data_IF_780229274691
#
_entry.id   IF_780229274691
#
_cell.length_a   1.000
_cell.length_b   1.000
_cell.length_c   1.000
_cell.angle_alpha   90.00
_cell.angle_beta   90.00
_cell.angle_gamma   90.00
#
_symmetry.space_group_name_H-M   'P 1'
#
loop_
_entity.id
_entity.type
_entity.pdbx_description
1 polymer ?
#
# COMPACT_ATOMS: atom_id res chain seq x y z
N UNK A 1 17.08 23.90 9.06
CA UNK A 1 16.65 22.80 9.30
C UNK A 1 17.59 21.98 8.89
N UNK A 2 18.44 20.74 9.52
CA UNK A 2 18.71 19.80 9.05
C UNK A 2 18.12 18.99 7.72
N UNK A 3 19.74 17.87 7.11
CA UNK A 3 19.19 16.87 5.88
C UNK A 3 17.79 16.49 6.54
N UNK A 4 18.16 15.69 7.81
CA UNK A 4 17.70 14.64 8.48
C UNK A 4 15.90 15.56 9.35
N UNK A 5 16.05 16.66 9.40
CA UNK A 5 14.41 16.80 10.20
C UNK A 5 13.74 17.09 9.13
N UNK A 6 14.70 17.25 7.49
CA UNK A 6 13.33 18.04 6.98
C UNK A 6 12.69 16.35 6.09
N UNK A 7 13.60 15.03 5.99
CA UNK A 7 13.37 13.79 5.65
C UNK A 7 12.16 13.43 6.42
N UNK A 8 12.20 13.83 7.89
CA UNK A 8 11.30 13.36 8.75
C UNK A 8 9.80 13.82 9.43
N UNK A 9 10.14 15.21 8.74
CA UNK A 9 9.19 15.70 8.79
C UNK A 9 7.27 15.54 8.03
N UNK A 10 6.53 15.46 8.93
CA UNK A 10 5.36 14.70 7.98
C UNK A 10 4.91 15.55 6.79
N UNK A 11 4.04 14.69 5.79
CA UNK A 11 3.72 15.53 4.46
C UNK A 11 2.94 16.66 4.56
N UNK A 12 2.47 16.62 5.76
CA UNK A 12 1.01 17.57 5.85
C UNK A 12 2.41 18.89 6.35
N UNK A 13 2.83 18.38 7.32
CA UNK A 13 3.64 19.86 7.79
C UNK A 13 4.75 20.63 6.62
N UNK A 14 4.86 19.62 5.47
CA UNK A 14 6.35 20.24 4.85
C UNK A 14 5.48 20.90 4.13
N UNK A 15 4.48 20.80 3.19
CA UNK A 15 3.39 21.75 2.65
C UNK A 15 2.28 22.84 3.22
N UNK A 16 2.85 22.99 4.54
CA UNK A 16 2.39 24.05 5.46
C UNK A 16 3.66 24.97 5.52
N UNK A 17 4.77 24.15 5.65
CA UNK A 17 6.01 25.08 5.81
C UNK A 17 6.40 25.79 4.45
N UNK A 18 6.22 24.95 3.11
CA UNK A 18 6.50 25.83 1.77
C UNK A 18 5.56 26.72 1.44
N UNK A 19 4.40 26.68 1.98
CA UNK A 19 3.51 27.78 1.86
C UNK A 19 3.51 29.05 2.25
N UNK A 20 4.16 28.91 3.77
CA UNK A 20 4.53 29.46 4.63
C UNK A 20 5.80 30.31 4.21
N UNK A 21 6.99 30.00 3.18
CA UNK A 21 7.94 30.18 2.76
C UNK A 21 9.22 30.26 3.69
N UNK A 22 8.45 29.26 4.86
CA UNK A 22 9.67 28.69 6.11
C UNK A 22 10.84 27.99 5.29
N UNK A 23 10.55 26.77 3.97
CA UNK A 23 11.63 26.11 3.39
C UNK A 23 11.21 26.47 2.12
N UNK A 24 11.91 26.45 1.58
CA UNK A 24 11.88 25.76 -0.25
C UNK A 24 11.68 25.09 -0.71
N UNK A 25 10.59 24.62 -2.11
CA UNK A 25 10.77 23.57 -2.32
C UNK A 25 11.80 22.57 -2.99
N UNK A 26 12.96 23.51 -3.47
CA UNK A 26 14.45 23.38 -3.62
C UNK A 26 14.90 22.71 -2.48
N UNK A 27 15.12 23.24 -1.33
CA UNK A 27 15.48 22.66 0.05
C UNK A 27 14.94 21.42 0.80
N UNK A 28 13.49 20.91 -0.01
CA UNK A 28 12.93 19.63 0.35
C UNK A 28 13.36 18.69 -0.39
N UNK A 29 13.36 19.24 -2.08
CA UNK A 29 13.85 18.35 -3.10
C UNK A 29 15.50 17.82 -2.76
N UNK A 30 16.43 18.82 -2.42
CA UNK A 30 18.07 18.68 -2.29
C UNK A 30 18.07 17.72 -1.07
N UNK A 31 17.14 17.82 0.17
CA UNK A 31 17.53 17.10 1.47
C UNK A 31 16.73 15.47 1.15
N UNK A 32 15.80 15.34 0.38
CA UNK A 32 14.98 13.85 -0.16
C UNK A 32 15.81 13.30 -1.50
N UNK A 33 16.87 14.09 -2.30
CA UNK A 33 17.59 13.26 -2.56
C UNK A 33 18.76 13.18 -2.34
N UNK A 34 19.59 13.94 -0.94
CA UNK A 34 20.38 13.41 -0.86
C UNK A 34 20.50 12.29 0.07
N UNK A 35 19.15 12.10 0.88
CA UNK A 35 18.70 10.91 1.60
C UNK A 35 18.88 9.92 0.88
N UNK A 36 17.61 9.76 -0.73
CA UNK A 36 18.37 9.07 -1.36
C UNK A 36 19.50 8.56 -1.42
N UNK A 37 20.41 8.91 -2.25
CA UNK A 37 21.77 8.89 -2.70
C UNK A 37 22.76 8.59 -1.29
N UNK A 38 22.32 8.32 -0.10
CA UNK A 38 22.96 8.19 1.01
C UNK A 38 22.40 6.25 1.13
N UNK A 39 21.20 6.74 1.35
CA UNK A 39 20.71 5.17 2.10
C UNK A 39 19.82 4.25 0.19
N UNK A 40 19.90 4.90 -0.33
CA UNK A 40 18.92 3.72 -1.66
C UNK A 40 19.85 2.56 -2.11
N UNK A 41 21.33 2.93 -2.46
CA UNK A 41 22.71 1.92 -2.58
C UNK A 41 22.51 0.59 -1.78
N UNK A 42 22.07 0.71 -0.34
CA UNK A 42 22.02 -0.37 0.26
C UNK A 42 20.43 -1.04 0.23
N UNK A 43 19.55 -0.15 0.44
CA UNK A 43 18.07 -1.02 -0.30
C UNK A 43 17.83 -1.13 -0.74
N UNK A 44 17.93 -0.67 -2.37
CA UNK A 44 17.30 -0.59 -3.40
C UNK A 44 16.14 -0.33 -3.61
N UNK A 45 15.71 0.78 -3.36
CA UNK A 45 13.73 1.20 -3.06
C UNK A 45 13.56 1.63 -3.88
N UNK A 46 14.17 2.67 -4.65
CA UNK A 46 13.92 3.78 -5.69
C UNK A 46 15.19 3.36 -6.61
N UNK A 47 14.49 2.67 -8.19
CA UNK A 47 14.97 3.00 -9.59
C UNK A 47 14.64 3.72 -10.43
N UNK A 48 15.00 3.88 -11.57
CA UNK A 48 14.44 4.55 -12.80
C UNK A 48 14.58 6.02 -11.59
N UNK A 49 15.62 6.67 -11.31
CA UNK A 49 16.16 7.96 -10.79
C UNK A 49 16.24 8.89 -11.43
N UNK A 50 16.13 10.08 -11.35
CA UNK A 50 16.16 11.38 -11.84
C UNK A 50 15.73 12.59 -11.07
N UNK A 51 17.49 12.62 -10.70
CA UNK A 51 17.00 14.04 -9.40
C UNK A 51 17.33 15.14 -10.37
N UNK A 52 17.82 15.39 -11.31
CA UNK A 52 18.04 16.45 -11.98
C UNK A 52 16.85 17.35 -12.52
N UNK A 53 16.42 16.74 -12.83
CA UNK A 53 14.77 17.16 -13.84
C UNK A 53 13.87 17.34 -12.27
N UNK A 54 14.26 16.54 -11.01
CA UNK A 54 13.08 17.16 -10.12
C UNK A 54 13.89 17.98 -9.36
N UNK A 55 14.79 18.45 -9.56
CA UNK A 55 15.67 19.70 -9.13
C UNK A 55 14.98 20.98 -9.91
N UNK A 56 15.03 20.86 -11.40
CA UNK A 56 14.22 22.03 -12.20
C UNK A 56 12.84 21.83 -12.19
N UNK A 57 12.31 21.12 -11.53
CA UNK A 57 10.40 21.20 -11.25
C UNK A 57 10.49 21.51 -9.96
N UNK A 58 11.49 21.52 -9.16
CA UNK A 58 11.70 22.11 -7.58
C UNK A 58 11.62 23.58 -7.55
N UNK A 59 12.75 24.32 -8.54
CA UNK A 59 13.18 25.15 -8.69
C UNK A 59 11.90 26.35 -9.27
N UNK A 60 11.36 25.73 -10.59
CA UNK A 60 10.25 26.07 -11.03
C UNK A 60 9.18 26.24 -9.70
N UNK A 61 8.69 25.27 -9.49
CA UNK A 61 8.09 25.70 -8.14
C UNK A 61 8.33 26.78 -7.20
N UNK A 62 9.01 26.53 -6.56
CA UNK A 62 9.46 27.92 -5.62
C UNK A 62 9.26 29.30 -6.73
N UNK A 63 9.24 29.59 -7.76
CA UNK A 63 8.93 30.45 -8.62
C UNK A 63 7.35 30.93 -8.15
N UNK A 64 6.81 29.34 -8.49
CA UNK A 64 5.21 29.44 -8.20
C UNK A 64 4.66 30.37 -7.49
N UNK A 65 5.83 29.71 -5.75
CA UNK A 65 5.42 30.38 -4.37
C UNK A 65 5.40 32.00 -4.36
N UNK A 66 6.83 32.17 -5.06
CA UNK A 66 7.00 33.62 -5.36
C UNK A 66 5.85 34.72 -5.38
N UNK A 67 5.67 33.85 -6.90
CA UNK A 67 4.15 35.16 -7.67
C UNK A 67 3.27 34.76 -6.91
N UNK A 68 2.75 33.97 -5.53
CA UNK A 68 1.68 34.13 -4.80
C UNK A 68 0.38 33.21 -5.38
N UNK A 69 1.22 32.22 -6.28
CA UNK A 69 0.20 31.44 -7.53
C UNK A 69 -0.17 30.67 -6.22
N UNK A 70 -1.84 30.11 -7.06
CA UNK A 70 -2.75 28.96 -6.05
C UNK A 70 -1.87 27.77 -6.11
N UNK A 71 -1.60 27.08 -5.51
CA UNK A 71 -0.70 25.41 -5.20
C UNK A 71 -1.96 24.30 -4.58
N UNK A 72 -1.85 22.90 -5.53
CA UNK A 72 -2.57 21.63 -5.20
C UNK A 72 -2.20 21.22 -3.56
N UNK A 73 -2.74 20.64 -2.94
CA UNK A 73 -2.84 19.83 -1.52
C UNK A 73 -1.30 19.07 -1.39
N UNK A 74 -0.38 18.78 -2.54
CA UNK A 74 0.83 17.91 -2.21
C UNK A 74 2.11 18.82 -3.26
N UNK A 75 1.69 19.83 -3.43
CA UNK A 75 2.82 21.17 -3.85
C UNK A 75 4.10 20.77 -3.31
N UNK A 76 4.78 20.53 -4.48
CA UNK A 76 6.37 20.65 -3.36
C UNK A 76 7.13 19.44 -3.00
N UNK A 77 6.00 18.55 -2.81
CA UNK A 77 6.76 17.46 -2.20
C UNK A 77 6.85 16.30 -3.19
N UNK A 78 8.20 15.75 -3.00
CA UNK A 78 9.18 15.03 -3.69
C UNK A 78 7.86 13.02 -3.58
N UNK A 79 8.20 12.28 -4.51
CA UNK A 79 7.32 11.24 -5.10
C UNK A 79 8.04 10.41 -5.74
N UNK A 80 8.33 9.45 -5.67
CA UNK A 80 8.52 8.27 -6.48
C UNK A 80 6.92 7.48 -7.16
N UNK A 81 7.02 6.88 -8.03
CA UNK A 81 5.79 5.95 -8.71
C UNK A 81 6.13 4.91 -8.81
N UNK A 82 5.09 3.81 -8.07
CA UNK A 82 5.12 2.33 -8.38
C UNK A 82 5.31 2.32 -9.39
N UNK A 83 6.44 1.24 -9.66
CA UNK A 83 6.88 0.68 -11.10
C UNK A 83 5.78 -0.15 -12.01
N UNK A 84 4.60 0.09 -11.61
CA UNK A 84 3.59 -0.73 -12.18
C UNK A 84 2.38 0.52 -12.23
N UNK A 85 2.50 2.07 -12.30
CA UNK A 85 1.71 2.94 -13.01
C UNK A 85 2.59 3.43 -13.96
N UNK A 86 1.89 3.58 -15.28
CA UNK A 86 2.54 4.55 -16.48
C UNK A 86 2.87 5.46 -16.14
N UNK A 87 4.03 6.07 -16.44
CA UNK A 87 4.25 8.17 -16.05
C UNK A 87 5.22 7.96 -16.87
N UNK A 88 4.10 9.37 -17.77
CA UNK A 88 4.82 9.70 -19.34
C UNK A 88 5.84 10.24 -19.17
N UNK A 89 6.69 9.97 -20.49
CA UNK A 89 8.56 10.03 -20.50
C UNK A 89 9.21 8.88 -19.46
N UNK A 90 8.86 8.73 -18.48
CA UNK A 90 9.85 8.25 -17.28
C UNK A 90 9.82 6.66 -17.38
N UNK A 91 10.60 5.93 -17.76
CA UNK A 91 10.78 3.98 -17.83
C UNK A 91 9.88 3.58 -16.55
N UNK A 92 8.79 2.22 -17.57
CA UNK A 92 8.50 1.61 -16.67
C UNK A 92 8.20 0.27 -16.56
N UNK A 93 8.56 -0.36 -16.20
CA UNK A 93 9.07 -1.73 -16.13
C UNK A 93 8.51 -3.27 -15.79
N UNK A 94 7.28 -2.91 -14.87
CA UNK A 94 6.61 -3.37 -14.51
C UNK A 94 7.61 -4.45 -13.33
N UNK A 95 8.55 -4.34 -13.44
CA UNK A 95 9.26 -5.22 -12.61
C UNK A 95 9.51 -6.55 -13.80
N UNK A 96 9.42 -6.40 -15.24
CA UNK A 96 10.20 -7.40 -15.98
C UNK A 96 10.79 -7.08 -17.16
N UNK A 97 12.01 -8.15 -17.31
CA UNK A 97 12.21 -8.22 -18.22
C UNK A 97 11.86 -7.41 -19.78
N UNK A 98 10.71 -8.28 -19.99
CA UNK A 98 9.86 -7.78 -21.24
C UNK A 98 9.41 -6.05 -21.55
N UNK A 99 9.54 -5.48 -20.89
CA UNK A 99 9.22 -4.24 -20.40
C UNK A 99 10.62 -3.14 -19.77
N UNK A 100 11.86 -3.44 -19.90
CA UNK A 100 12.93 -3.08 -19.44
C UNK A 100 13.09 -1.95 -19.70
N UNK A 101 13.17 -1.22 -20.74
CA UNK A 101 13.48 -0.52 -22.14
C UNK A 101 11.64 0.64 -22.44
N UNK A 102 10.90 -0.22 -21.61
CA UNK A 102 9.56 0.87 -22.04
C UNK A 102 9.12 2.09 -21.53
N UNK A 103 9.24 3.50 -22.12
CA UNK A 103 8.77 4.19 -21.50
C UNK A 103 7.45 4.72 -22.13
N UNK A 104 6.55 4.91 -21.33
CA UNK A 104 4.88 5.53 -21.60
C UNK A 104 5.00 7.11 -22.18
N UNK A 105 4.09 6.97 -22.94
CA UNK A 105 3.68 8.45 -23.71
C UNK A 105 2.18 8.76 -22.83
N UNK A 106 1.71 8.39 -21.67
CA UNK A 106 0.86 8.73 -20.80
C UNK A 106 0.81 8.82 -19.62
N UNK A 107 0.60 9.66 -18.85
CA UNK A 107 0.18 9.05 -17.52
C UNK A 107 -0.82 7.67 -16.82
N UNK A 108 -0.96 7.14 -16.25
CA UNK A 108 -2.12 6.75 -15.37
C UNK A 108 -3.10 7.45 -14.72
N UNK A 109 -3.94 7.87 -14.66
CA UNK A 109 -4.50 8.03 -13.60
C UNK A 109 -4.33 8.62 -12.43
N UNK A 110 -3.76 7.92 -11.38
CA UNK A 110 -3.31 8.14 -10.20
C UNK A 110 -1.88 8.90 -10.25
N UNK A 111 -0.88 8.94 -11.19
CA UNK A 111 0.02 9.72 -11.40
C UNK A 111 -0.65 11.22 -11.73
N UNK A 112 -1.74 11.17 -12.76
CA UNK A 112 -1.89 12.33 -13.41
C UNK A 112 -2.48 13.70 -12.21
N UNK A 113 -3.33 12.72 -10.94
CA UNK A 113 -3.62 13.44 -10.74
C UNK A 113 -2.57 13.76 -9.15
N UNK A 114 -1.32 12.88 -9.10
CA UNK A 114 -0.33 13.47 -7.93
C UNK A 114 0.10 14.83 -8.62
N UNK A 115 0.58 14.74 -9.89
CA UNK A 115 0.70 15.42 -10.52
C UNK A 115 0.31 16.73 -10.54
N UNK A 116 -0.83 16.93 -10.43
CA UNK A 116 -1.66 17.93 -11.07
C UNK A 116 -1.99 18.33 -9.24
N UNK A 117 -1.89 17.79 -8.05
CA UNK A 117 -1.94 17.78 -6.80
C UNK A 117 -0.42 18.61 -6.35
N UNK A 118 0.08 18.88 -7.37
CA UNK A 118 1.78 19.77 -7.40
C UNK A 118 2.84 18.65 -6.78
N UNK A 119 2.78 17.44 -6.55
CA UNK A 119 4.21 16.57 -6.36
C UNK A 119 4.69 16.33 -7.50
N UNK A 120 6.35 16.58 -6.98
CA UNK A 120 7.54 16.06 -7.97
C UNK A 120 8.10 14.59 -8.38
N UNK A 121 7.84 14.53 -9.27
CA UNK A 121 8.09 12.75 -9.29
C UNK A 121 9.87 12.77 -9.30
N UNK A 122 10.65 11.96 -8.64
CA UNK A 122 11.88 11.32 -8.40
C UNK A 122 12.44 10.03 -9.03
N UNK A 123 11.27 9.79 -9.78
CA UNK A 123 11.70 8.23 -9.93
C UNK A 123 10.60 7.15 -10.11
N UNK A 124 10.85 5.90 -9.87
CA UNK A 124 9.95 4.63 -9.57
C UNK A 124 10.45 3.70 -8.28
N UNK A 125 9.42 3.28 -7.75
CA UNK A 125 9.78 2.81 -6.60
C UNK A 125 9.80 1.33 -6.66
N UNK A 126 10.88 0.14 -6.28
CA UNK A 126 10.79 -0.94 -6.76
C UNK A 126 9.67 -2.05 -6.39
N UNK A 127 9.74 -3.30 -7.60
CA UNK A 127 8.30 -4.09 -7.20
C UNK A 127 8.84 -5.37 -7.79
N UNK A 128 8.35 -6.65 -7.25
CA UNK A 128 8.13 -7.38 -7.94
C UNK A 128 7.84 -7.88 -9.51
N UNK A 129 7.81 -8.57 -10.44
CA UNK A 129 7.33 -8.45 -11.81
C UNK A 129 5.87 -8.91 -11.83
N UNK A 130 5.12 -7.70 -12.37
CA UNK A 130 3.85 -7.81 -12.58
C UNK A 130 3.17 -7.51 -11.24
N UNK A 131 3.78 -7.07 -10.00
CA UNK A 131 3.21 -7.28 -8.69
C UNK A 131 2.49 -8.32 -8.40
N UNK A 132 3.36 -9.65 -9.10
CA UNK A 132 3.00 -10.77 -8.85
C UNK A 132 3.80 -10.99 -6.90
N UNK A 133 3.10 -11.99 -6.45
CA UNK A 133 3.86 -11.63 -4.52
C UNK A 133 3.96 -10.30 -4.19
N UNK A 134 4.11 -10.90 -2.44
CA UNK A 134 4.46 -10.04 -1.92
C UNK A 134 5.60 -10.07 -0.86
N UNK A 135 6.65 -10.18 -1.68
CA UNK A 135 8.39 -10.03 -1.94
C UNK A 135 8.49 -9.20 -3.01
N UNK A 136 9.51 -7.93 -3.03
CA UNK A 136 9.74 -7.28 -3.60
C UNK A 136 11.41 -7.91 -3.99
N UNK A 137 11.41 -8.50 -5.17
CA UNK A 137 12.67 -8.77 -6.44
C UNK A 137 12.06 -9.03 -7.46
N UNK A 138 13.01 -8.31 -8.32
CA UNK A 138 13.00 -8.61 -10.29
C UNK A 138 13.93 -9.21 -10.57
N UNK A 139 13.92 -9.29 -12.04
CA UNK A 139 15.31 -9.75 -12.80
C UNK A 139 16.16 -8.60 -13.04
N UNK A 140 15.61 -7.50 -13.07
CA UNK A 140 15.73 -5.92 -13.84
C UNK A 140 17.00 -5.07 -12.74
N UNK A 141 16.09 -5.01 -11.39
CA UNK A 141 16.98 -4.67 -10.09
C UNK A 141 16.89 -5.27 -9.66
N UNK A 142 16.81 -6.39 -9.14
CA UNK A 142 17.13 -7.12 -8.03
C UNK A 142 16.43 -7.30 -6.85
N UNK A 143 16.79 -7.39 -5.62
CA UNK A 143 15.49 -7.43 -4.03
C UNK A 143 15.16 -6.62 -3.34
N UNK A 144 14.97 -5.67 -3.12
CA UNK A 144 14.28 -4.31 -2.11
C UNK A 144 15.14 -5.23 -0.49
N UNK A 145 15.38 -4.69 0.14
CA UNK A 145 15.90 -4.86 1.37
C UNK A 145 15.25 -4.12 2.52
N UNK A 146 14.96 -4.94 3.71
CA UNK A 146 14.15 -3.89 4.56
C UNK A 146 14.76 -3.77 5.49
N UNK A 147 14.67 -2.49 5.68
CA UNK A 147 15.66 -1.32 6.58
C UNK A 147 15.74 -1.57 8.08
N UNK A 148 14.85 -2.30 8.34
CA UNK A 148 15.01 -2.62 9.95
C UNK A 148 16.16 -4.26 10.38
N UNK A 149 16.00 -4.98 9.21
CA UNK A 149 17.24 -6.15 9.08
C UNK A 149 17.24 -5.78 7.29
N UNK A 150 18.40 -5.73 6.87
CA UNK A 150 18.93 -6.00 5.79
C UNK A 150 18.60 -7.50 4.64
N UNK A 151 18.70 -8.52 5.97
CA UNK A 151 18.65 -9.78 5.78
C UNK A 151 17.32 -9.99 4.97
N UNK A 152 16.02 -9.53 5.67
CA UNK A 152 14.43 -9.98 5.72
C UNK A 152 14.08 -9.39 4.27
N UNK A 153 12.76 -9.75 3.81
CA UNK A 153 11.99 -8.91 2.74
C UNK A 153 10.96 -7.69 3.68
N UNK A 154 11.00 -6.87 2.70
CA UNK A 154 10.55 -5.50 2.66
C UNK A 154 9.03 -5.62 2.82
N UNK A 155 8.34 -6.85 1.99
CA UNK A 155 7.26 -7.37 1.64
C UNK A 155 7.15 -7.05 -0.22
N UNK A 156 5.67 -6.78 -0.24
CA UNK A 156 5.93 -5.96 -1.62
C UNK A 156 4.15 -5.98 -1.94
N UNK A 157 3.25 -5.66 -3.28
CA UNK A 157 4.24 -5.50 -4.16
C UNK A 157 4.91 -3.97 -4.24
N UNK A 158 4.24 -3.11 -3.06
CA UNK A 158 5.12 -2.24 -3.12
C UNK A 158 5.82 -2.05 -2.13
N UNK A 159 6.59 -2.62 -2.36
CA UNK A 159 7.99 -2.93 -0.87
C UNK A 159 9.17 -1.81 -0.96
N UNK A 160 9.00 -1.15 -2.27
CA UNK A 160 10.33 -0.07 -2.33
C UNK A 160 9.14 1.38 -1.93
N UNK A 161 8.38 1.55 -1.99
CA UNK A 161 7.71 2.41 -1.49
C UNK A 161 7.63 2.19 0.01
N UNK A 162 7.03 1.41 0.85
CA UNK A 162 7.22 1.17 1.88
C UNK A 162 9.07 1.66 2.44
N UNK A 163 9.78 0.97 2.23
CA UNK A 163 11.18 1.21 2.17
C UNK A 163 11.70 2.57 2.13
N UNK A 164 10.99 3.22 0.95
CA UNK A 164 11.67 4.94 0.77
C UNK A 164 10.93 5.35 2.06
N UNK A 165 9.64 5.35 2.56
CA UNK A 165 8.71 6.36 3.48
C UNK A 165 9.98 5.85 5.18
N UNK A 166 10.28 4.49 4.69
CA UNK A 166 10.46 4.08 6.20
C UNK A 166 12.12 4.74 6.83
N UNK A 167 12.60 5.12 5.50
CA UNK A 167 14.19 5.30 5.00
C UNK A 167 13.90 7.16 5.07
N UNK A 168 13.28 7.78 5.11
CA UNK A 168 12.97 8.84 4.87
C UNK A 168 13.01 9.76 3.78
N UNK A 169 13.58 8.82 2.28
CA UNK A 169 13.79 9.01 1.14
C UNK A 169 12.28 9.81 0.22
N UNK A 170 11.37 9.61 0.98
CA UNK A 170 9.83 9.91 0.47
C UNK A 170 9.22 10.24 1.40
N UNK A 171 8.37 11.65 1.84
CA UNK A 171 7.20 11.43 2.38
C UNK A 171 5.90 10.93 2.22
N UNK A 172 5.80 11.17 1.03
CA UNK A 172 4.54 10.06 0.62
C UNK A 172 4.97 9.68 -0.62
N UNK A 173 4.25 8.07 -0.81
CA UNK A 173 4.18 7.38 -1.90
C UNK A 173 3.19 6.59 -2.64
N UNK A 174 2.88 6.21 -3.58
CA UNK A 174 1.56 5.39 -4.13
C UNK A 174 2.05 4.40 -4.08
N UNK A 175 0.91 3.07 -4.10
CA UNK A 175 0.83 1.92 -4.62
C UNK A 175 -0.21 1.13 -5.16
N UNK A 176 -0.34 0.22 -4.89
CA UNK A 176 -1.67 -0.82 -5.47
C UNK A 176 -1.56 -2.23 -4.45
N UNK A 177 -2.87 -2.55 -4.29
CA UNK A 177 -3.18 -3.64 -3.20
C UNK A 177 -4.55 -4.49 -4.24
N UNK A 178 -4.02 -5.88 -4.52
CA UNK A 178 -4.46 -6.72 -4.77
C UNK A 178 -4.74 -7.51 -4.15
N UNK A 179 -3.37 -8.11 -3.14
CA UNK A 179 -3.97 -9.00 -2.40
C UNK A 179 -2.81 -9.11 -0.80
N UNK A 180 -3.11 -7.55 -0.47
CA UNK A 180 -2.16 -6.97 0.37
C UNK A 180 -0.81 -6.15 0.30
N UNK A 181 -0.88 -5.88 -1.37
CA UNK A 181 -0.02 -5.19 -1.41
C UNK A 181 0.56 -3.75 -1.20
N UNK A 182 -0.25 -2.75 -0.49
CA UNK A 182 -0.24 -1.81 0.07
C UNK A 182 -0.40 -1.91 1.81
N UNK A 183 -0.96 -2.83 2.11
CA UNK A 183 -1.02 -3.18 3.76
C UNK A 183 0.66 -4.03 4.27
N UNK A 184 0.56 -5.16 3.36
CA UNK A 184 1.72 -6.02 3.46
C UNK A 184 3.50 -5.40 3.71
N UNK A 185 3.42 -4.40 3.06
CA UNK A 185 4.67 -3.81 2.70
C UNK A 185 4.54 -2.41 3.81
N UNK A 186 3.76 -2.36 4.23
CA UNK A 186 3.40 -0.90 5.13
C UNK A 186 3.82 -1.33 6.56
N UNK A 187 3.47 -3.11 6.97
CA UNK A 187 3.32 -4.04 7.81
C UNK A 187 5.30 -4.25 8.62
N UNK A 188 5.39 -4.59 6.88
CA UNK A 188 7.20 -4.89 7.06
C UNK A 188 7.89 -3.76 7.52
N UNK A 189 7.62 -2.70 6.97
CA UNK A 189 8.37 -1.58 7.25
C UNK A 189 7.82 -0.01 7.70
N UNK A 190 6.90 -0.45 8.89
CA UNK A 190 6.53 0.18 10.01
C UNK A 190 5.76 1.64 9.45
N UNK A 191 5.24 1.54 8.31
CA UNK A 191 4.47 2.89 7.83
C UNK A 191 2.62 2.71 7.16
N UNK A 192 2.13 3.17 7.42
CA UNK A 192 0.77 3.40 6.94
C UNK A 192 0.78 2.89 5.60
N UNK A 193 -0.53 2.32 5.46
CA UNK A 193 -0.45 1.55 3.55
C UNK A 193 -1.94 1.35 4.02
N UNK A 194 -3.15 2.09 3.18
CA UNK A 194 -4.48 2.74 3.42
C UNK A 194 -4.62 1.75 1.67
N UNK A 195 -5.57 0.77 1.88
CA UNK A 195 -6.15 -0.24 0.75
C UNK A 195 -7.78 0.43 0.82
N UNK A 196 -8.31 1.26 -0.36
CA UNK A 196 -9.57 2.09 -0.09
C UNK A 196 -10.97 0.72 -0.88
N UNK A 197 -11.53 0.93 -0.57
CA UNK A 197 -13.03 0.58 -1.50
C UNK A 197 -12.13 0.53 -3.32
N UNK A 198 -12.80 -0.74 -3.71
CA UNK A 198 -12.55 -0.45 -5.42
C UNK A 198 -13.58 0.74 -5.37
N UNK A 199 -13.47 1.76 -6.91
CA UNK A 199 -13.35 3.47 -7.32
C UNK A 199 -13.56 4.18 -6.27
N UNK A 200 -12.90 4.40 -4.71
CA UNK A 200 -12.33 5.14 -4.58
C UNK A 200 -11.21 6.33 -5.12
N UNK A 201 -10.13 5.38 -5.59
CA UNK A 201 -9.29 5.78 -6.34
C UNK A 201 -9.53 5.24 -7.91
N UNK A 202 -9.96 6.32 -8.74
CA UNK A 202 -10.36 5.99 -9.94
C UNK A 202 -8.82 5.52 -10.77
N UNK A 203 -9.36 4.02 -11.78
CA UNK A 203 -8.07 3.92 -12.55
C UNK A 203 -8.65 3.43 -13.68
N UNK A 204 -7.33 4.36 -14.41
CA UNK A 204 -7.35 4.12 -16.15
C UNK A 204 -5.59 4.67 -16.45
N UNK A 205 -4.99 3.88 -17.29
CA UNK A 205 -5.78 3.00 -18.39
C UNK A 205 -6.28 1.75 -17.29
N UNK A 206 -7.14 1.05 -17.95
CA UNK A 206 -7.20 -0.34 -17.34
C UNK A 206 -7.59 -1.43 -18.50
N UNK A 207 -7.62 -2.32 -18.65
CA UNK A 207 -7.87 -3.52 -19.49
C UNK A 207 -8.76 -4.28 -19.03
N UNK A 208 -9.81 -3.60 -17.44
CA UNK A 208 -10.95 -4.67 -16.74
C UNK A 208 -11.50 -3.02 -15.77
N UNK A 209 -12.24 -2.18 -16.55
CA UNK A 209 -12.52 -1.16 -15.64
C UNK A 209 -13.73 -1.90 -15.15
N UNK A 210 -14.17 -2.72 -15.57
CA UNK A 210 -15.57 -3.36 -14.17
C UNK A 210 -14.62 -4.09 -13.07
N UNK A 211 -13.52 -4.26 -13.05
CA UNK A 211 -12.63 -4.96 -11.88
C UNK A 211 -12.50 -4.79 -10.31
N UNK A 212 -12.75 -5.21 -9.83
CA UNK A 212 -12.99 -4.24 -8.24
C UNK A 212 -12.43 -5.56 -7.11
N UNK A 213 -11.12 -6.18 -7.76
CA UNK A 213 -9.77 -6.37 -6.74
C UNK A 213 -8.95 -5.64 -6.33
N UNK A 214 -8.24 -5.03 -7.26
CA UNK A 214 -7.32 -4.17 -7.58
C UNK A 214 -7.31 -2.74 -7.32
N UNK A 215 -6.83 -2.30 -6.20
CA UNK A 215 -7.53 -0.91 -5.84
C UNK A 215 -5.87 -0.41 -5.68
N UNK A 216 -5.91 1.06 -6.01
CA UNK A 216 -4.68 2.19 -5.84
C UNK A 216 -5.09 2.40 -4.77
N UNK A 217 -4.00 3.44 -3.73
CA UNK A 217 -4.00 3.75 -3.08
C UNK A 217 -3.02 4.49 -2.36
N UNK A 218 -2.89 5.53 -0.98
CA UNK A 218 -1.51 6.01 -0.80
C UNK A 218 -0.89 5.16 0.35
N UNK A 219 0.55 5.45 0.71
CA UNK A 219 1.25 5.52 1.53
C UNK A 219 1.65 6.23 2.11
N UNK A 220 2.07 6.28 3.62
CA UNK A 220 2.88 7.34 4.11
C UNK A 220 3.51 6.96 5.29
N UNK A 221 4.51 7.67 6.21
CA UNK A 221 4.37 7.43 7.42
C UNK A 221 3.52 7.82 8.33
N UNK A 222 2.60 8.32 8.33
CA UNK A 222 1.49 8.62 9.46
C UNK A 222 0.03 8.64 8.76
N UNK A 223 -0.52 8.49 9.28
CA UNK A 223 -2.45 8.47 8.82
C UNK A 223 -3.05 9.80 8.34
N UNK A 224 -2.32 11.23 8.91
CA UNK A 224 -2.64 11.82 7.89
C UNK A 224 -2.03 12.37 6.84
N UNK A 225 -0.89 12.09 6.66
CA UNK A 225 0.00 12.14 5.33
C UNK A 225 -0.75 11.22 4.22
N UNK A 226 -1.46 10.14 4.91
CA UNK A 226 -2.12 9.26 3.98
C UNK A 226 -3.51 9.74 3.58
N UNK A 227 -3.66 10.41 4.65
CA UNK A 227 -5.54 11.19 4.07
C UNK A 227 -5.31 12.19 3.47
N UNK A 228 -4.05 12.98 3.27
CA UNK A 228 -3.38 13.89 2.74
C UNK A 228 -3.58 13.33 1.03
N UNK A 229 -2.95 12.65 1.05
CA UNK A 229 -2.71 11.87 0.14
C UNK A 229 -4.05 11.34 -0.89
N UNK A 230 -4.77 10.91 0.28
CA UNK A 230 -5.87 10.39 -0.24
C UNK A 230 -6.80 11.24 -0.97
N UNK A 231 -6.87 12.79 -0.10
CA UNK A 231 -7.85 13.72 -0.93
C UNK A 231 -7.46 14.06 -1.93
N UNK A 232 -6.07 13.82 -2.41
CA UNK A 232 -5.33 13.98 -4.20
C UNK A 232 -5.60 13.44 -5.02
N UNK A 233 -6.41 11.78 -4.40
CA UNK A 233 -6.33 10.98 -5.51
C UNK A 233 -7.50 10.62 -5.69
N UNK A 234 -8.22 10.52 -4.76
CA UNK A 234 -9.75 10.24 -4.88
C UNK A 234 -10.76 11.17 -5.55
N UNK A 235 -12.12 10.53 -5.74
CA UNK A 235 -12.97 11.01 -6.47
C UNK A 235 -13.49 10.62 -7.81
N UNK A 236 -14.35 11.22 -8.47
CA UNK A 236 -14.99 10.60 -9.54
C UNK A 236 -14.46 10.76 -10.72
N UNK A 237 -14.19 9.97 -11.67
CA UNK A 237 -13.62 9.91 -13.27
C UNK A 237 -14.34 9.09 -14.30
N UNK A 238 -14.77 9.63 -14.74
CA UNK A 238 -15.52 9.33 -16.69
C UNK A 238 -14.55 8.21 -16.78
N UNK A 239 -13.11 7.90 -16.67
CA UNK A 239 -12.58 6.91 -17.66
C UNK A 239 -12.81 5.46 -16.55
N UNK A 240 -13.10 5.56 -15.19
CA UNK A 240 -13.64 4.77 -14.50
C UNK A 240 -14.94 4.51 -14.22
N UNK A 241 -15.59 3.56 -14.44
CA UNK A 241 -16.81 3.23 -14.83
C UNK A 241 -17.85 2.71 -13.02
N UNK A 242 -16.62 2.24 -12.24
CA UNK A 242 -16.89 2.09 -10.62
C UNK A 242 -16.49 2.77 -10.15
N UNK A 243 -15.83 4.30 -10.41
CA UNK A 243 -15.27 5.04 -9.52
C UNK A 243 -16.81 5.94 -8.56
N UNK A 244 -16.47 6.40 -7.28
CA UNK A 244 -16.80 6.84 -6.24
C UNK A 244 -17.53 8.29 -6.77
N UNK A 245 -18.77 8.93 -6.67
CA UNK A 245 -19.39 10.13 -7.38
C UNK A 245 -18.59 11.13 -5.73
N UNK A 246 -18.14 10.61 -5.07
CA UNK A 246 -18.06 11.32 -3.96
C UNK A 246 -16.35 11.96 -4.10
N UNK A 247 -16.60 13.40 -3.58
CA UNK A 247 -15.35 13.95 -3.95
C UNK A 247 -13.97 13.75 -2.57
N UNK A 248 -13.01 13.64 -3.91
CA UNK A 248 -11.73 13.63 -2.69
C UNK A 248 -11.60 14.54 -1.48
N UNK A 249 -11.91 15.77 -1.39
CA UNK A 249 -12.02 16.74 -0.48
C UNK A 249 -12.11 16.36 0.75
N UNK A 250 -12.97 15.58 0.98
CA UNK A 250 -13.28 14.79 1.90
C UNK A 250 -12.90 14.34 3.19
N UNK A 251 -11.73 14.08 2.88
CA UNK A 251 -10.37 13.06 3.29
C UNK A 251 -9.17 14.19 3.98
N UNK A 252 -9.80 15.74 3.76
CA UNK A 252 -8.86 16.76 4.51
C UNK A 252 -9.78 17.41 5.74
N UNK A 253 -10.60 16.54 6.03
CA UNK A 253 -11.68 16.53 6.94
C UNK A 253 -10.86 16.32 8.69
N UNK A 254 -10.92 17.33 9.25
CA UNK A 254 -10.43 16.60 10.90
C UNK A 254 -10.55 14.74 11.31
N UNK A 255 -9.39 13.97 11.23
CA UNK A 255 -9.87 13.14 11.68
C UNK A 255 -9.81 12.59 13.07
N UNK A 256 -10.04 13.93 14.13
CA UNK A 256 -10.28 13.53 15.75
C UNK A 256 -11.88 12.59 15.83
N UNK A 257 -12.20 11.90 16.72
CA UNK A 257 -13.43 11.59 16.84
C UNK A 257 -13.79 10.88 18.18
N UNK A 258 -14.37 10.69 18.59
CA UNK A 258 -14.63 10.13 19.94
C UNK A 258 -15.48 8.65 19.55
N UNK A 259 -14.70 7.93 20.42
CA UNK A 259 -14.96 6.30 19.71
C UNK A 259 -15.88 5.88 20.97
N UNK A 260 -16.29 6.50 22.14
CA UNK A 260 -17.16 5.91 23.10
C UNK A 260 -18.28 5.11 22.23
N UNK A 261 -18.66 3.65 23.15
CA UNK A 261 -19.68 3.14 22.81
C UNK A 261 -19.54 2.41 21.52
N UNK A 262 -18.06 2.84 20.35
CA UNK A 262 -17.96 2.46 19.28
C UNK A 262 -17.94 0.97 19.70
N UNK A 263 -18.60 -0.10 18.60
CA UNK A 263 -18.40 -1.37 18.63
C UNK A 263 -17.15 -1.55 17.68
N UNK A 264 -15.84 -2.20 17.97
CA UNK A 264 -14.92 -2.89 17.63
C UNK A 264 -14.56 -4.74 17.34
N UNK A 265 -14.69 -5.26 16.80
CA UNK A 265 -14.55 -6.91 16.51
C UNK A 265 -13.37 -7.25 16.76
N UNK A 266 -12.70 -8.07 17.48
CA UNK A 266 -11.37 -8.15 17.92
C UNK A 266 -11.53 -9.50 16.67
N UNK A 267 -10.59 -9.53 15.61
CA UNK A 267 -10.68 -11.10 15.19
C UNK A 267 -8.90 -11.56 15.29
N UNK A 268 -8.99 -12.98 15.55
CA UNK A 268 -7.82 -14.11 15.81
C UNK A 268 -7.01 -13.80 14.93
N UNK A 269 -7.82 -15.07 14.04
CA UNK A 269 -7.44 -15.65 12.88
C UNK A 269 -8.00 -16.04 11.90
N UNK A 270 -9.05 -15.54 11.70
CA UNK A 270 -9.70 -15.50 10.45
C UNK A 270 -10.22 -16.80 10.23
N UNK A 271 -10.63 -17.09 11.41
CA UNK A 271 -11.32 -18.72 11.10
C UNK A 271 -10.28 -19.84 10.98
N UNK A 272 -9.26 -19.84 11.52
CA UNK A 272 -8.26 -20.80 11.51
C UNK A 272 -7.05 -20.79 10.98
N UNK A 273 -6.91 -19.38 10.55
CA UNK A 273 -5.17 -19.32 9.45
C UNK A 273 -4.21 -19.47 10.56
N UNK A 274 -3.71 -20.48 10.61
CA UNK A 274 -1.84 -20.13 11.19
C UNK A 274 -1.17 -19.10 11.16
N UNK A 275 -1.15 -18.52 12.56
CA UNK A 275 -0.41 -16.85 12.68
C UNK A 275 0.83 -17.17 13.62
N UNK A 276 1.37 -16.54 13.09
CA UNK A 276 3.18 -16.51 14.06
C UNK A 276 2.58 -15.97 15.39
N UNK A 277 2.80 -17.08 16.50
CA UNK A 277 3.14 -16.51 17.92
C UNK A 277 3.33 -14.87 17.66
N UNK A 278 4.80 -14.12 17.24
CA UNK A 278 5.48 -13.54 17.55
C UNK A 278 4.37 -12.05 16.89
N UNK A 279 3.67 -12.21 15.82
CA UNK A 279 2.90 -11.24 15.69
C UNK A 279 1.36 -11.02 16.21
N UNK A 280 1.06 -12.83 16.75
CA UNK A 280 -0.19 -12.40 17.38
C UNK A 280 -0.48 -11.79 18.74
N UNK A 281 0.99 -11.76 19.09
CA UNK A 281 1.64 -10.98 20.89
C UNK A 281 1.35 -9.77 20.73
N UNK A 282 2.42 -8.99 19.52
CA UNK A 282 2.30 -8.08 19.18
C UNK A 282 1.34 -6.99 19.01
N UNK A 283 0.19 -7.62 18.14
CA UNK A 283 -0.95 -7.46 18.14
C UNK A 283 -2.01 -7.28 19.49
N UNK A 284 -2.47 -8.25 20.41
CA UNK A 284 -2.93 -8.80 21.74
C UNK A 284 -2.52 -7.28 22.66
N UNK A 285 -1.16 -7.58 22.83
CA UNK A 285 -0.44 -6.03 23.44
C UNK A 285 -1.20 -5.02 23.28
N UNK A 286 -2.18 -4.76 22.37
CA UNK A 286 -2.84 -3.16 21.64
C UNK A 286 -3.77 -3.05 22.18
N UNK A 287 -4.75 -4.65 21.88
CA UNK A 287 -6.00 -4.18 22.34
C UNK A 287 -6.42 -3.53 23.90
N UNK A 288 -5.82 -3.31 24.64
CA UNK A 288 -6.38 -2.44 25.74
C UNK A 288 -6.38 -0.73 25.04
N UNK A 289 -5.29 -0.71 24.32
CA UNK A 289 -5.59 1.11 23.63
C UNK A 289 -7.03 0.95 23.34
N UNK A 290 -7.82 0.28 22.14
CA UNK A 290 -9.13 0.74 21.66
C UNK A 290 -10.15 0.80 22.64
N UNK A 291 -9.58 0.03 24.04
CA UNK A 291 -10.76 0.07 25.22
C UNK A 291 -10.65 1.31 26.20
N UNK A 292 -9.33 1.88 26.14
CA UNK A 292 -9.07 3.34 26.43
C UNK A 292 -9.50 4.29 25.23
N UNK A 293 -9.53 3.99 24.16
CA UNK A 293 -10.81 4.92 22.96
C UNK A 293 -12.12 5.35 23.13
N UNK A 294 -12.38 4.43 24.55
CA UNK A 294 -14.10 4.66 25.05
C UNK A 294 -14.57 3.45 23.94
N UNK A 295 -13.92 2.31 22.83
CA UNK A 295 -14.65 1.54 22.21
C UNK A 295 -15.16 0.17 22.93
N UNK A 296 -15.99 -0.60 22.90
CA UNK A 296 -16.48 -1.75 23.28
C UNK A 296 -16.02 -2.59 22.30
N UNK A 297 -14.67 -3.53 22.68
CA UNK A 297 -14.18 -4.57 22.18
C UNK A 297 -14.83 -5.82 22.58
N UNK A 298 -15.23 -6.50 21.46
CA UNK A 298 -15.46 -7.97 21.52
C UNK A 298 -14.56 -8.89 20.75
N UNK A 299 -14.29 -9.92 21.06
CA UNK A 299 -13.76 -11.25 20.25
C UNK A 299 -14.71 -11.84 19.24
N UNK A 300 -14.76 -11.47 18.22
CA UNK A 300 -15.64 -11.98 17.02
C UNK A 300 -15.04 -12.00 15.63
N UNK A 301 -15.53 -12.79 14.90
CA UNK A 301 -15.11 -12.34 13.14
C UNK A 301 -16.38 -12.94 12.60
N UNK A 302 -16.63 -12.63 11.22
CA UNK A 302 -17.41 -12.95 10.46
C UNK A 302 -16.78 -14.43 9.73
N UNK A 303 -18.25 -15.23 9.12
CA UNK A 303 -17.15 -16.34 8.85
C UNK A 303 -16.50 -15.79 6.67
N UNK A 304 -15.17 -16.06 6.47
CA UNK A 304 -14.50 -15.95 5.92
C UNK A 304 -14.37 -17.53 5.07
N UNK A 305 -14.94 -18.33 4.94
CA UNK A 305 -14.71 -20.10 4.44
C UNK A 305 -14.43 -19.80 2.97
N UNK A 306 -15.69 -18.92 2.32
CA UNK A 306 -15.71 -18.86 1.10
C UNK A 306 -14.30 -17.84 0.28
N UNK A 307 -13.96 -17.01 1.23
CA UNK A 307 -12.79 -15.85 0.39
C UNK A 307 -11.26 -16.23 -0.17
N UNK A 308 -10.78 -17.80 -0.16
CA UNK A 308 -9.64 -18.03 -0.44
C UNK A 308 -9.94 -18.78 -2.09
N UNK A 309 -11.01 -19.34 -2.30
CA UNK A 309 -11.45 -19.65 -3.38
C UNK A 309 -11.63 -18.50 -4.21
N UNK A 310 -12.44 -17.61 -3.60
CA UNK A 310 -13.34 -16.67 -4.36
C UNK A 310 -12.24 -15.62 -5.00
N UNK A 311 -11.26 -15.50 -4.10
CA UNK A 311 -9.80 -14.85 -4.71
C UNK A 311 -8.77 -15.28 -5.42
N UNK A 312 -8.55 -16.63 -5.02
CA UNK A 312 -7.59 -17.25 -6.12
C UNK A 312 -8.10 -17.53 -7.46
N UNK A 313 -9.62 -17.75 -7.45
CA UNK A 313 -10.09 -17.93 -8.99
C UNK A 313 -10.54 -16.03 -9.43
N UNK A 314 -10.30 -15.67 -8.97
CA UNK A 314 -11.19 -13.76 -9.24
C UNK A 314 -9.39 -13.52 -9.79
N UNK A 315 -8.17 -13.52 -9.09
CA UNK A 315 -6.76 -12.95 -9.30
C UNK A 315 -6.58 -13.83 -10.88
N UNK A 316 -6.76 -15.44 -10.49
CA UNK A 316 -6.24 -16.24 -12.08
C UNK A 316 -6.91 -15.45 -13.31
N UNK A 317 -8.32 -15.67 -13.12
CA UNK A 317 -8.73 -15.12 -14.28
C UNK A 317 -8.21 -13.19 -14.80
N UNK A 318 -8.06 -12.67 -13.57
CA UNK A 318 -7.02 -11.01 -13.67
C UNK A 318 -5.82 -11.41 -14.48
N UNK A 319 -5.30 -11.92 -14.13
CA UNK A 319 -3.70 -12.57 -14.70
C UNK A 319 -3.63 -13.13 -15.72
N UNK A 320 -4.63 -13.94 -16.20
CA UNK A 320 -4.94 -14.54 -17.38
C UNK A 320 -5.66 -13.60 -19.10
N UNK A 321 -6.58 -12.51 -18.20
CA UNK A 321 -6.63 -11.42 -19.00
C UNK A 321 -5.96 -10.29 -19.11
N UNK A 322 -4.58 -9.66 -17.89
CA UNK A 322 -3.92 -8.97 -18.25
C UNK A 322 -2.46 -9.64 -18.90
N UNK A 323 -2.10 -10.80 -19.37
CA UNK A 323 -1.00 -11.12 -19.60
C UNK A 323 -0.66 -12.34 -20.13
N UNK A 324 -2.21 -12.93 -20.82
CA UNK A 324 -2.18 -14.07 -21.20
C UNK A 324 -1.35 -14.18 -22.52
N UNK A 325 -1.72 -13.15 -23.42
CA UNK A 325 -1.00 -13.09 -24.84
C UNK A 325 0.55 -13.08 -24.65
N UNK A 326 0.89 -12.42 -23.23
CA UNK A 326 2.48 -12.10 -23.46
C UNK A 326 3.11 -13.47 -23.28
N UNK A 327 2.45 -14.32 -22.36
CA UNK A 327 3.04 -15.52 -22.01
C UNK A 327 2.95 -16.58 -23.01
N UNK A 328 2.48 -16.45 -24.27
CA UNK A 328 2.65 -17.14 -25.41
C UNK A 328 3.74 -16.48 -26.10
N UNK A 329 4.13 -15.36 -25.96
CA UNK A 329 5.15 -14.53 -26.86
C UNK A 329 6.59 -14.63 -25.82
N UNK A 330 6.36 -14.60 -24.53
CA UNK A 330 7.81 -14.17 -23.78
C UNK A 330 7.71 -14.82 -22.22
N UNK A 331 7.32 -15.97 -22.27
CA UNK A 331 7.73 -17.59 -21.12
C UNK A 331 8.68 -17.44 -20.91
N UNK A 332 9.82 -17.56 -21.59
CA UNK A 332 11.52 -17.82 -20.56
C UNK A 332 11.41 -16.63 -20.18
N UNK A 333 11.10 -15.21 -20.15
CA UNK A 333 11.57 -14.04 -19.66
C UNK A 333 10.51 -14.17 -18.60
N UNK A 334 9.46 -14.45 -17.86
CA UNK A 334 8.63 -14.32 -17.22
C UNK A 334 9.16 -15.15 -15.69
N UNK A 335 8.82 -14.58 -14.62
CA UNK A 335 8.67 -15.36 -13.78
C UNK A 335 8.01 -16.73 -12.93
N UNK A 336 8.33 -17.29 -12.94
CA UNK A 336 7.43 -19.14 -12.58
C UNK A 336 6.36 -18.57 -12.34
N UNK A 337 6.15 -17.90 -10.99
CA UNK A 337 4.91 -17.54 -10.19
C UNK A 337 3.70 -16.62 -10.98
N UNK A 338 4.29 -15.87 -12.04
CA UNK A 338 3.55 -15.26 -13.08
C UNK A 338 3.34 -16.28 -13.73
N UNK A 339 3.75 -17.07 -14.15
CA UNK A 339 3.48 -18.18 -15.57
C UNK A 339 2.58 -18.84 -14.60
N UNK A 340 2.49 -19.20 -13.50
CA UNK A 340 1.55 -19.94 -12.53
C UNK A 340 -0.06 -19.48 -12.42
N UNK A 341 0.61 -18.17 -12.36
CA UNK A 341 -0.89 -17.04 -12.19
C UNK A 341 -1.62 -17.47 -13.35
N UNK A 342 -1.26 -16.92 -14.26
CA UNK A 342 -1.70 -17.01 -15.92
C UNK A 342 -2.50 -18.00 -16.21
N UNK A 343 -1.38 -19.32 -15.91
CA UNK A 343 -1.65 -20.92 -16.60
C UNK A 343 -2.99 -21.22 -15.82
N UNK A 344 -3.12 -20.59 -14.64
CA UNK A 344 -4.33 -20.81 -13.16
C UNK A 344 -5.13 -20.29 -14.48
N UNK A 345 -4.97 -18.91 -14.68
CA UNK A 345 -6.64 -18.27 -15.40
C UNK A 345 -6.83 -18.77 -16.75
N UNK A 346 -6.22 -18.91 -17.28
CA UNK A 346 -6.00 -19.85 -18.62
C UNK A 346 -7.19 -21.30 -18.50
N UNK A 347 -6.94 -21.77 -17.60
CA UNK A 347 -7.70 -23.25 -17.53
C UNK A 347 -9.19 -23.06 -16.81
N UNK A 348 -9.36 -21.86 -16.16
CA UNK A 348 -10.48 -21.56 -15.86
C UNK A 348 -11.63 -21.71 -17.19
N UNK A 349 -12.73 -22.29 -16.36
CA UNK A 349 -14.12 -22.39 -16.88
C UNK A 349 -15.09 -21.16 -17.25
N UNK A 350 -15.95 -20.41 -18.05
CA UNK A 350 -16.97 -19.43 -17.77
C UNK A 350 -18.02 -19.57 -16.65
N UNK A 351 -18.55 -20.91 -16.26
CA UNK A 351 -19.52 -21.29 -14.62
C UNK A 351 -18.00 -21.19 -13.87
N UNK A 352 -16.89 -21.59 -13.89
CA UNK A 352 -16.29 -21.46 -12.28
C UNK A 352 -16.17 -19.88 -11.93
N UNK A 353 -15.71 -19.30 -12.98
CA UNK A 353 -15.54 -17.25 -12.52
C UNK A 353 -16.92 -16.92 -12.57
N UNK A 354 -17.73 -17.37 -12.86
CA UNK A 354 -19.01 -16.84 -12.49
C UNK A 354 -19.69 -17.59 -11.21
N UNK A 355 -19.39 -19.03 -10.90
CA UNK A 355 -19.36 -19.18 -9.72
C UNK A 355 -19.02 -18.61 -8.31
N UNK A 356 -17.60 -18.28 -8.58
CA UNK A 356 -17.00 -17.32 -7.76
C UNK A 356 -17.12 -16.07 -7.93
N UNK A 357 -17.91 -15.24 -8.55
CA UNK A 357 -18.44 -13.71 -8.21
C UNK A 357 -19.83 -14.62 -7.58
N UNK A 358 -20.39 -14.73 -7.53
CA UNK A 358 -22.18 -15.45 -6.91
C UNK A 358 -21.31 -15.82 -5.59
N UNK A 359 -20.18 -16.32 -5.14
CA UNK A 359 -19.66 -16.74 -4.08
C UNK A 359 -19.52 -15.79 -3.02
N UNK A 360 -18.73 -14.73 -4.03
CA UNK A 360 -18.02 -13.37 -3.76
C UNK A 360 -19.30 -12.36 -3.39
N UNK A 361 -20.53 -12.47 -3.90
CA UNK A 361 -21.92 -11.94 -2.84
C UNK A 361 -22.49 -12.54 -2.14
N UNK A 362 -22.15 -13.63 -1.90
CA UNK A 362 -22.12 -14.48 -0.64
C UNK A 362 -21.78 -13.75 0.47
N UNK A 363 -20.56 -13.73 0.67
CA UNK A 363 -19.39 -13.06 1.37
C UNK A 363 -19.53 -11.64 1.68
N UNK A 364 -19.80 -11.11 0.44
CA UNK A 364 -19.89 -9.43 0.87
C UNK A 364 -20.93 -9.13 2.00
N UNK A 365 -22.02 -10.37 1.30
CA UNK A 365 -23.18 -9.78 2.47
C UNK A 365 -23.15 -10.50 3.75
N UNK A 366 -22.65 -11.65 3.92
CA UNK A 366 -22.17 -12.02 4.85
C UNK A 366 -21.24 -11.37 6.06
N UNK A 367 -20.08 -10.90 5.40
CA UNK A 367 -19.91 -9.68 6.26
C UNK A 367 -20.13 -8.49 6.47
N UNK A 368 -21.04 -7.84 5.60
CA UNK A 368 -21.94 -6.37 5.43
C UNK A 368 -22.66 -6.71 7.09
N UNK A 369 -23.72 -7.51 6.91
CA UNK A 369 -24.33 -8.65 7.87
C UNK A 369 -23.65 -8.65 9.16
N UNK A 370 -22.65 -8.78 9.45
CA UNK A 370 -21.63 -8.96 10.64
C UNK A 370 -21.23 -7.25 10.77
N UNK A 371 -20.97 -6.88 10.16
CA UNK A 371 -20.71 -5.20 10.40
C UNK A 371 -21.73 -4.33 10.71
N UNK A 372 -23.18 -4.76 10.57
CA UNK A 372 -24.29 -4.25 11.58
C UNK A 372 -24.06 -4.03 12.95
N UNK A 373 -23.24 -4.90 13.39
CA UNK A 373 -23.33 -4.56 15.02
C UNK A 373 -21.69 -4.03 15.25
N UNK A 374 -20.90 -4.16 14.23
CA UNK A 374 -19.87 -3.41 14.83
C UNK A 374 -19.30 -2.50 13.35
N UNK A 375 -18.40 -1.71 14.06
CA UNK A 375 -18.51 -0.35 13.20
C UNK A 375 -16.77 -0.92 12.51
N UNK A 376 -16.14 -1.50 13.34
CA UNK A 376 -14.69 -1.91 12.78
C UNK A 376 -14.70 -3.39 13.19
N UNK A 377 -13.41 -4.06 12.47
CA UNK A 377 -12.69 -5.09 12.42
C UNK A 377 -11.09 -4.63 12.43
N UNK A 378 -10.57 -5.62 13.58
CA UNK A 378 -9.22 -5.59 13.90
C UNK A 378 -8.40 -6.86 13.44
N UNK A 379 -7.88 -7.13 12.87
CA UNK A 379 -7.09 -8.46 12.23
C UNK A 379 -5.45 -8.03 12.11
N UNK A 380 -4.28 -8.76 12.57
CA UNK A 380 -3.07 -9.54 11.71
C UNK A 380 -3.22 -8.37 10.30
N UNK A 381 -2.14 -7.86 9.94
CA UNK A 381 -1.65 -7.47 8.82
C UNK A 381 -1.29 -8.62 7.62
N UNK A 382 -0.30 -9.28 8.22
CA UNK A 382 0.60 -10.42 7.46
C UNK A 382 0.34 -11.89 8.86
N UNK A 383 0.48 -12.79 8.27
CA UNK A 383 0.26 -14.38 9.08
C UNK A 383 1.24 -14.26 10.01
N UNK A 384 2.89 -14.03 9.04
CA UNK A 384 4.16 -13.96 9.93
C UNK A 384 4.96 -12.50 9.83
N UNK A 385 5.83 -11.83 10.31
CA UNK A 385 7.03 -10.95 10.59
C UNK A 385 7.77 -11.14 9.12
N UNK A 386 8.57 -10.33 9.25
CA UNK A 386 9.01 -10.04 7.68
C UNK A 386 10.27 -11.51 7.70
N UNK A 387 10.14 -11.97 6.72
CA UNK A 387 11.38 -13.44 6.65
C UNK A 387 12.72 -13.14 5.28
N UNK A 388 13.65 -14.26 5.57
CA UNK A 388 14.84 -14.49 4.56
C UNK A 388 14.46 -13.93 3.41
N UNK A 389 15.32 -13.03 3.21
CA UNK A 389 15.10 -11.77 1.73
C UNK A 389 15.40 -12.77 0.97
N UNK A 390 16.51 -13.84 0.68
CA UNK A 390 16.52 -15.06 -0.44
C UNK A 390 15.95 -15.67 -0.44
N UNK A 391 14.04 -15.90 0.56
CA UNK A 391 13.09 -16.80 0.29
C UNK A 391 12.12 -16.31 -0.86
N UNK A 392 11.58 -16.79 -1.75
CA UNK A 392 10.83 -16.41 -2.70
C UNK A 392 9.44 -16.24 -1.95
N UNK A 393 8.98 -17.10 -0.86
CA UNK A 393 7.53 -17.03 -0.31
C UNK A 393 7.99 -17.96 0.74
N UNK A 394 7.19 -17.93 1.22
CA UNK A 394 6.63 -19.08 2.76
C UNK A 394 5.77 -20.21 2.40
N UNK A 395 6.48 -21.20 2.64
CA UNK A 395 5.82 -22.78 2.64
C UNK A 395 5.17 -23.40 3.61
N UNK A 396 5.53 -22.67 4.67
CA UNK A 396 5.03 -23.38 6.29
C UNK A 396 4.92 -22.25 7.02
N UNK A 397 3.89 -22.38 7.74
CA UNK A 397 3.65 -21.67 9.12
C UNK A 397 3.15 -22.56 10.34
N UNK A 398 3.48 -22.30 11.30
CA UNK A 398 3.77 -23.29 12.32
C UNK A 398 3.30 -24.94 12.42
N UNK A 399 4.20 -25.29 11.16
CA UNK A 399 3.65 -26.75 10.98
C UNK A 399 2.38 -26.95 10.01
N UNK A 400 2.16 -25.86 9.49
CA UNK A 400 0.91 -26.08 7.91
C UNK A 400 1.58 -25.46 6.92
N UNK A 401 1.32 -26.46 5.70
CA UNK A 401 1.91 -26.60 4.43
C UNK A 401 0.71 -25.09 4.19
N UNK A 402 1.33 -24.45 3.33
CA UNK A 402 0.88 -23.32 2.24
C UNK A 402 1.10 -24.29 1.08
N UNK A 403 0.19 -23.92 0.43
CA UNK A 403 -0.23 -24.78 -1.13
C UNK A 403 0.28 -23.64 -2.44
N UNK A 404 0.40 -22.39 -2.06
CA UNK A 404 0.49 -21.96 -3.08
C UNK A 404 1.20 -20.88 -2.08
N UNK A 405 2.14 -19.70 -3.11
CA UNK A 405 2.99 -19.20 -3.00
C UNK A 405 2.17 -17.74 -2.50
N UNK A 406 1.13 -17.69 -2.54
CA UNK A 406 0.35 -16.53 -2.04
C UNK A 406 -0.63 -16.95 -0.92
N UNK A 407 -0.49 -17.82 -0.03
CA UNK A 407 -1.48 -18.47 0.98
C UNK A 407 -0.69 -18.22 2.12
N UNK A 408 0.51 -17.67 2.41
CA UNK A 408 0.71 -16.57 3.64
C UNK A 408 0.26 -15.29 3.57
N UNK A 409 -0.35 -14.56 2.82
CA UNK A 409 -1.48 -13.39 2.64
C UNK A 409 -2.45 -13.72 3.09
N UNK A 410 -3.30 -14.40 2.98
CA UNK A 410 -4.82 -15.05 3.28
C UNK A 410 -5.61 -13.60 4.30
N UNK A 411 -4.56 -13.41 5.19
CA UNK A 411 -5.02 -12.24 6.34
C UNK A 411 -5.24 -11.11 5.41
N UNK A 412 -4.81 -10.83 4.75
CA UNK A 412 -5.02 -9.45 3.61
C UNK A 412 -6.02 -9.84 2.67
N UNK A 413 -5.80 -10.97 1.83
CA UNK A 413 -6.63 -10.68 0.47
C UNK A 413 -8.18 -11.55 0.55
N UNK A 414 -8.38 -11.83 2.08
CA UNK A 414 -9.80 -12.36 2.87
C UNK A 414 -10.37 -11.08 2.66
N UNK A 415 -9.73 -9.88 3.20
CA UNK A 415 -10.64 -8.80 3.56
C UNK A 415 -11.00 -8.19 1.64
N UNK A 416 -9.59 -8.26 1.13
CA UNK A 416 -9.79 -8.26 -0.59
C UNK A 416 -11.24 -8.45 -0.99
N UNK A 417 -11.46 -9.86 -0.67
CA UNK A 417 -12.44 -10.68 -1.48
C UNK A 417 -13.94 -10.44 -1.02
N UNK A 418 -13.68 -9.73 0.01
CA UNK A 418 -14.87 -9.07 0.96
C UNK A 418 -15.04 -7.65 0.35
N UNK A 419 -14.53 -7.08 0.19
CA UNK A 419 -13.86 -5.70 -0.98
C UNK A 419 -14.55 -4.70 -0.06
N UNK A 420 -13.84 -4.76 1.07
CA UNK A 420 -13.98 -3.67 2.33
C UNK A 420 -12.38 -2.96 2.09
N UNK A 421 -12.63 -1.36 2.68
CA UNK A 421 -11.32 -0.67 2.94
C UNK A 421 -10.67 -0.94 4.21
N UNK A 422 -9.41 -1.18 3.76
CA UNK A 422 -8.67 -1.71 5.28
C UNK A 422 -7.35 -1.08 5.21
N UNK A 423 -6.70 -0.33 6.37
CA UNK A 423 -5.53 0.28 6.29
C UNK A 423 -4.53 -0.57 7.21
N UNK A 424 -3.48 -0.64 7.78
CA UNK A 424 -2.09 -1.02 7.48
C UNK A 424 -1.61 0.02 9.03
N UNK A 425 -1.46 -0.24 10.32
CA UNK A 425 -0.82 0.82 11.35
C UNK A 425 0.54 0.01 12.00
N UNK A 426 1.59 0.80 11.90
CA UNK A 426 2.62 0.77 13.03
C UNK A 426 2.07 -0.15 14.28
N UNK A 427 1.71 -1.54 15.01
CA UNK A 427 1.59 -1.61 16.06
C UNK A 427 2.82 -1.94 17.15
N UNK A 428 3.47 -2.40 16.27
CA UNK A 428 5.29 -2.63 17.36
C UNK A 428 6.01 -3.90 16.84
N UNK A 429 6.69 -3.82 17.43
CA UNK A 429 7.87 -5.04 17.06
C UNK A 429 7.84 -6.04 17.40
N UNK A 430 8.68 -7.24 16.63
CA UNK A 430 8.79 -8.68 17.39
C UNK A 430 10.02 -8.67 18.24
N UNK A 431 10.46 -9.40 19.31
CA UNK A 431 11.49 -9.37 20.26
C UNK A 431 12.62 -9.23 19.24
N UNK A 432 13.06 -9.17 18.15
CA UNK A 432 14.35 -9.59 17.23
C UNK A 432 14.15 -7.82 16.40
N UNK A 433 13.21 -6.68 16.87
CA UNK A 433 12.95 -5.82 16.62
C UNK A 433 12.58 -5.70 14.53
N UNK A 434 11.82 -6.53 14.59
CA UNK A 434 11.12 -6.59 12.74
C UNK A 434 9.82 -5.87 13.22
N UNK A 435 9.18 -4.99 12.28
CA UNK A 435 8.37 -4.53 12.55
C UNK A 435 6.33 -5.69 12.27
N UNK A 436 5.63 -4.92 12.75
CA UNK A 436 4.66 -5.87 13.14
C UNK A 436 3.23 -4.50 13.15
N UNK A 437 2.59 -4.38 11.89
CA UNK A 437 1.35 -3.62 11.47
C UNK A 437 0.45 -4.33 12.12
N UNK A 438 -0.83 -3.69 12.44
CA UNK A 438 -2.16 -4.19 12.99
C UNK A 438 -2.79 -3.28 11.85
N UNK A 439 -3.90 -4.12 11.15
CA UNK A 439 -5.20 -3.87 10.38
C UNK A 439 -6.23 -3.84 10.79
N UNK A 440 -6.82 -2.47 10.15
CA UNK A 440 -8.37 -1.83 10.78
C UNK A 440 -9.25 -1.71 9.52
N UNK A 441 -9.80 -2.29 9.33
CA UNK A 441 -10.84 -2.99 8.58
C UNK A 441 -12.63 -2.16 8.94
N UNK A 442 -12.76 -0.98 7.82
CA UNK A 442 -14.24 -0.44 8.18
C UNK A 442 -15.14 -0.86 7.14
N UNK A 443 -15.87 -0.36 7.28
CA UNK A 443 -17.46 -0.88 6.22
C UNK A 443 -17.61 -0.19 4.86
N UNK A 444 -17.94 -1.40 3.76
CA UNK A 444 -17.87 -0.50 2.79
C UNK A 444 -17.97 0.60 2.16
N UNK A 445 -16.85 1.47 1.72
CA UNK A 445 -16.84 2.99 1.19
C UNK A 445 -16.77 3.72 2.87
N UNK A 446 -16.42 3.39 3.93
CA UNK A 446 -16.06 3.99 4.96
C UNK A 446 -14.31 4.11 5.11
N UNK A 447 -14.15 5.03 4.08
CA UNK A 447 -12.47 4.88 4.29
C UNK A 447 -12.09 6.24 5.60
N UNK A 448 -12.97 7.26 5.91
CA UNK A 448 -12.96 8.07 6.47
C UNK A 448 -13.02 7.48 7.79
N UNK A 449 -13.77 6.82 8.20
CA UNK A 449 -14.03 6.17 9.92
C UNK A 449 -12.57 5.29 9.84
N UNK A 450 -12.33 4.48 9.09
CA UNK A 450 -10.39 3.87 8.91
C UNK A 450 -9.95 4.72 8.96
N UNK A 451 -9.87 5.68 8.37
CA UNK A 451 -8.56 6.92 9.30
C UNK A 451 -8.83 7.60 10.29
N UNK A 452 -10.06 7.54 10.61
CA UNK A 452 -10.27 8.13 12.11
C UNK A 452 -9.89 7.34 13.05
N UNK A 453 -10.44 6.04 13.14
CA UNK A 453 -9.85 4.84 14.28
C UNK A 453 -7.85 4.93 13.77
N UNK A 454 -8.00 4.31 12.56
CA UNK A 454 -6.06 3.78 12.37
C UNK A 454 -5.22 5.26 13.56
N UNK A 455 -6.09 6.84 13.09
CA UNK A 455 -5.71 7.87 13.23
C UNK A 455 -5.35 8.04 15.64
N UNK A 456 -6.60 7.56 15.78
CA UNK A 456 -6.37 7.72 17.23
C UNK A 456 -5.34 7.18 17.37
N UNK A 457 -5.24 5.78 17.14
CA UNK A 457 -4.40 4.38 17.83
C UNK A 457 -2.92 4.85 17.23
N UNK A 458 -2.96 5.69 16.29
CA UNK A 458 -1.50 6.22 15.95
C UNK A 458 -0.74 7.24 17.15
N UNK A 459 -1.82 8.25 17.33
CA UNK A 459 -1.93 8.74 18.18
C UNK A 459 -1.29 8.56 20.00
N UNK A 460 -2.09 6.88 20.28
CA UNK A 460 -2.00 6.38 21.19
C UNK A 460 -0.35 5.80 21.46
N UNK A 461 -0.18 5.62 20.23
CA UNK A 461 0.90 4.10 20.51
C UNK A 461 2.45 4.94 19.65
N UNK A 462 2.26 6.48 18.93
CA UNK A 462 3.48 6.54 18.26
C UNK A 462 4.28 5.93 17.95
N UNK A 463 3.92 4.55 17.36
CA UNK A 463 5.12 3.98 16.68
C UNK A 463 5.58 3.94 15.52
N UNK A 464 5.36 4.33 14.94
CA UNK A 464 5.71 5.24 13.74
C UNK A 464 7.08 6.13 13.83
N UNK A 465 7.38 6.74 14.71
CA UNK A 465 8.43 7.39 15.44
C UNK A 465 9.92 6.75 15.48
N UNK A 466 9.46 5.20 15.39
CA UNK A 466 10.74 4.12 15.66
C UNK A 466 11.38 4.00 13.81
N UNK A 467 12.35 4.74 13.88
CA UNK A 467 13.30 4.59 12.64
C UNK A 467 13.98 3.83 12.75
N UNK A 468 14.14 3.16 11.39
CA UNK A 468 14.91 1.94 11.03
C UNK A 468 16.79 2.40 11.45
N UNK A 469 17.42 1.47 12.43
CA UNK A 469 18.59 1.93 12.63
C UNK A 469 19.83 2.57 11.77
N UNK A 470 19.36 2.11 10.56
CA UNK A 470 20.40 2.25 9.01
C UNK A 470 20.10 3.71 9.18
N UNK A 471 19.40 4.59 9.40
CA UNK A 471 18.98 5.84 9.00
C UNK A 471 19.48 6.86 10.40
N UNK A 472 19.75 6.37 11.62
CA UNK A 472 20.41 6.56 12.77
C UNK A 472 21.60 6.81 12.66
N UNK A 473 22.34 5.83 11.87
CA UNK A 473 23.90 6.28 11.51
C UNK A 473 24.36 7.38 11.02
#
# INVERSE_FOLDING_TARGET
MSTSEICYKMATELVRLIRQKEVSVREVMEAHLSQVDRINPVVNAITTYHPEQALDQATKADEIISRGEPTGPLFGLPIAHKDLFLTKGVKTTYGSPIFKDFIPNEDALVVERLKRAGAISIGKTNVPEFGAGSQTFNPIFGATLNPYDTTRTCGGSSGGAGVALACGMLPIADGSDMGGSLRNPANFCNVVGLRPSAGRVPKWPSINAWGTLSVQGPMARTVQDAALMLSAIAGPDPRDPVSIAEPGQIFRQPLERDFKEVHIAWGRDFGGLPIDPEVTQAIEMRRPIFEELGAVVEEAEPDFLEADGVFKTLRASTFAQGYGDLLAEYRDQMKDTVIWNIEAGLALTGPQVAEANVKRTTLYHQVRTFMERYEFMIFPVSQIPPFDVNQPYITEINGVEMETYIDWMKSCYYITAAGLPAISVPCGFTPQGLPVGIQIVGRHQDEMGVLQLAHAFEQATETWRNHPPMVQA
#
